data_IF_073859657832
#
_entry.id   IF_073859657832
#
_cell.length_a   1.000
_cell.length_b   1.000
_cell.length_c   1.000
_cell.angle_alpha   90.00
_cell.angle_beta   90.00
_cell.angle_gamma   90.00
#
_symmetry.space_group_name_H-M   'P 1'
#
loop_
_entity.id
_entity.type
_entity.pdbx_description
1 polymer ?
2 polymer ?
3 water ?
#
loop_
_entity_poly.entity_id
_entity_poly.type
_entity_poly.pdbx_seq_one_letter_code
_entity_poly.pdbx_strand_id
2 'polyribonucleotide' 'GGAGAUCUGAGCCUGGGAGCUCUCUCC' ?
#
# COMPACT_ATOMS: atom_id res chain seq x y z
N UNK A 1 9.40 1.30 14.56
CA UNK A 1 8.30 1.94 13.85
C UNK A 1 6.99 1.74 14.60
N UNK A 2 6.09 2.72 14.51
CA UNK A 2 4.80 2.68 15.16
C UNK A 2 3.71 3.07 14.17
N UNK A 3 2.45 2.79 14.50
CA UNK A 3 1.38 3.02 13.51
C UNK A 3 1.27 4.47 13.10
N UNK A 4 0.96 4.68 11.83
CA UNK A 4 0.69 6.01 11.29
C UNK A 4 -0.33 5.88 10.16
N UNK A 5 -0.59 6.99 9.46
CA UNK A 5 -1.62 7.00 8.43
C UNK A 5 -1.24 6.19 7.19
N UNK A 6 0.05 5.93 6.98
CA UNK A 6 0.52 5.36 5.73
C UNK A 6 1.07 3.96 5.94
N UNK A 7 0.74 3.07 5.01
CA UNK A 7 1.30 1.72 4.96
C UNK A 7 2.24 1.64 3.77
N UNK A 8 3.33 0.90 3.94
CA UNK A 8 4.30 0.64 2.88
C UNK A 8 4.14 -0.79 2.39
N UNK A 9 3.96 -0.95 1.09
CA UNK A 9 3.74 -2.25 0.46
C UNK A 9 4.83 -2.46 -0.57
N UNK A 10 5.51 -3.60 -0.48
CA UNK A 10 6.50 -3.99 -1.49
C UNK A 10 6.28 -5.46 -1.83
N UNK A 11 7.17 -5.98 -2.67
CA UNK A 11 7.01 -7.32 -3.26
C UNK A 11 5.83 -7.35 -4.22
N UNK A 12 5.48 -6.20 -4.79
CA UNK A 12 4.42 -6.13 -5.77
C UNK A 12 4.96 -6.55 -7.14
N UNK A 13 4.05 -7.06 -7.97
CA UNK A 13 4.44 -7.57 -9.28
C UNK A 13 4.96 -6.44 -10.15
N UNK A 14 6.23 -6.52 -10.52
CA UNK A 14 6.86 -5.49 -11.34
C UNK A 14 6.37 -5.51 -12.78
N UNK A 15 5.65 -6.54 -13.20
CA UNK A 15 5.19 -6.68 -14.58
C UNK A 15 3.86 -5.99 -14.84
N UNK A 16 3.20 -5.49 -13.80
CA UNK A 16 1.92 -4.81 -13.94
C UNK A 16 2.18 -3.32 -14.18
N UNK A 17 1.39 -2.73 -15.07
CA UNK A 17 1.51 -1.29 -15.32
C UNK A 17 1.26 -0.52 -14.03
N UNK A 18 1.91 0.64 -13.92
CA UNK A 18 1.77 1.47 -12.72
C UNK A 18 0.31 1.81 -12.45
N UNK A 19 -0.38 2.36 -13.45
CA UNK A 19 -1.73 2.87 -13.22
C UNK A 19 -2.70 1.74 -12.87
N UNK A 20 -2.50 0.55 -13.41
CA UNK A 20 -3.36 -0.57 -13.04
C UNK A 20 -3.04 -1.08 -11.65
N UNK A 21 -1.78 -0.96 -11.23
CA UNK A 21 -1.42 -1.31 -9.85
C UNK A 21 -2.04 -0.32 -8.88
N UNK A 22 -1.95 0.98 -9.20
CA UNK A 22 -2.54 2.00 -8.34
C UNK A 22 -4.05 1.86 -8.27
N UNK A 23 -4.69 1.51 -9.38
CA UNK A 23 -6.14 1.35 -9.39
C UNK A 23 -6.58 0.15 -8.58
N UNK A 24 -5.93 -1.00 -8.78
CA UNK A 24 -6.29 -2.20 -8.04
C UNK A 24 -6.05 -1.99 -6.54
N UNK A 25 -4.89 -1.45 -6.18
CA UNK A 25 -4.61 -1.16 -4.78
C UNK A 25 -5.72 -0.31 -4.16
N UNK A 26 -6.19 0.70 -4.90
CA UNK A 26 -7.27 1.53 -4.38
C UNK A 26 -8.55 0.73 -4.20
N UNK A 27 -8.88 -0.12 -5.18
CA UNK A 27 -10.11 -0.91 -5.09
C UNK A 27 -10.04 -1.92 -3.96
N UNK A 28 -8.86 -2.45 -3.66
CA UNK A 28 -8.76 -3.50 -2.65
C UNK A 28 -8.68 -2.90 -1.26
N UNK A 29 -7.96 -1.79 -1.09
CA UNK A 29 -7.72 -1.24 0.23
C UNK A 29 -8.77 -0.24 0.68
N UNK A 30 -9.61 0.25 -0.25
CA UNK A 30 -10.61 1.25 0.13
C UNK A 30 -11.65 0.70 1.09
N UNK A 31 -11.82 -0.63 1.17
CA UNK A 31 -12.81 -1.18 2.09
C UNK A 31 -12.45 -0.90 3.54
N UNK A 32 -11.18 -0.64 3.84
CA UNK A 32 -10.76 -0.38 5.20
C UNK A 32 -10.98 1.07 5.62
N UNK A 33 -11.09 1.98 4.65
CA UNK A 33 -11.34 3.37 4.97
C UNK A 33 -10.99 4.27 3.81
N UNK A 34 -11.27 5.55 4.01
CA UNK A 34 -10.98 6.55 2.99
C UNK A 34 -9.48 6.66 2.75
N UNK A 35 -9.08 6.60 1.49
CA UNK A 35 -7.68 6.71 1.09
C UNK A 35 -7.43 8.13 0.60
N UNK A 36 -6.45 8.80 1.21
CA UNK A 36 -6.11 10.15 0.78
C UNK A 36 -5.28 10.15 -0.51
N UNK A 37 -4.41 9.16 -0.68
CA UNK A 37 -3.55 9.12 -1.85
C UNK A 37 -2.85 7.76 -1.92
N UNK A 38 -2.58 7.32 -3.14
CA UNK A 38 -1.81 6.11 -3.40
C UNK A 38 -0.62 6.50 -4.26
N UNK A 39 0.58 6.14 -3.80
CA UNK A 39 1.81 6.50 -4.49
C UNK A 39 2.53 5.23 -4.93
N UNK A 40 2.95 5.21 -6.19
CA UNK A 40 3.78 4.12 -6.71
C UNK A 40 5.06 4.76 -7.25
N UNK A 41 6.03 5.06 -6.39
CA UNK A 41 7.16 5.90 -6.81
C UNK A 41 8.04 5.23 -7.86
N UNK A 42 8.76 6.07 -8.59
CA UNK A 42 9.64 5.61 -9.67
C UNK A 42 10.96 5.16 -9.06
N UNK A 43 11.13 3.86 -8.91
CA UNK A 43 12.35 3.29 -8.35
C UNK A 43 13.40 3.15 -9.44
N UNK A 44 14.68 3.11 -9.02
CA UNK A 44 15.76 2.88 -9.95
C UNK A 44 15.56 1.56 -10.69
N UNK A 45 15.24 0.50 -9.96
CA UNK A 45 14.87 -0.79 -10.51
C UNK A 45 13.37 -0.85 -10.71
N UNK A 46 12.86 -1.88 -11.40
CA UNK A 46 11.42 -1.90 -11.72
C UNK A 46 10.56 -1.71 -10.49
N UNK A 47 9.49 -0.93 -10.65
CA UNK A 47 8.57 -0.63 -9.56
C UNK A 47 8.10 -1.91 -8.89
N UNK A 48 8.18 -1.94 -7.56
CA UNK A 48 7.67 -3.04 -6.78
C UNK A 48 7.23 -2.60 -5.40
N UNK A 49 6.96 -1.30 -5.25
CA UNK A 49 6.60 -0.71 -3.98
C UNK A 49 5.48 0.30 -4.18
N UNK A 50 4.74 0.55 -3.11
CA UNK A 50 3.68 1.55 -3.15
C UNK A 50 3.36 1.98 -1.72
N UNK A 51 2.82 3.20 -1.61
CA UNK A 51 2.38 3.77 -0.34
C UNK A 51 0.88 4.05 -0.44
N UNK A 52 0.13 3.56 0.54
CA UNK A 52 -1.31 3.84 0.66
C UNK A 52 -1.49 4.74 1.87
N UNK A 53 -1.99 5.94 1.65
CA UNK A 53 -2.12 6.95 2.69
C UNK A 53 -3.59 7.02 3.07
N UNK A 54 -3.95 6.45 4.21
CA UNK A 54 -5.32 6.49 4.69
C UNK A 54 -5.59 7.81 5.42
N UNK A 55 -6.87 8.08 5.63
CA UNK A 55 -7.28 9.28 6.35
C UNK A 55 -7.16 9.10 7.86
N UNK A 56 -7.43 7.90 8.37
CA UNK A 56 -7.32 7.59 9.78
C UNK A 56 -6.30 6.47 9.98
N UNK A 57 -5.61 6.50 11.12
CA UNK A 57 -4.61 5.49 11.41
C UNK A 57 -5.26 4.12 11.61
N UNK A 58 -6.48 4.08 12.15
CA UNK A 58 -7.16 2.81 12.36
C UNK A 58 -7.38 2.08 11.04
N UNK A 59 -7.72 2.82 9.98
CA UNK A 59 -7.88 2.19 8.67
C UNK A 59 -6.58 1.53 8.23
N UNK A 60 -5.44 2.21 8.43
CA UNK A 60 -4.16 1.62 8.11
C UNK A 60 -3.88 0.40 8.98
N UNK A 61 -4.20 0.50 10.28
CA UNK A 61 -3.99 -0.63 11.18
C UNK A 61 -4.73 -1.87 10.69
N UNK A 62 -6.00 -1.72 10.34
CA UNK A 62 -6.78 -2.86 9.87
C UNK A 62 -6.31 -3.31 8.49
N UNK A 63 -5.99 -2.35 7.62
CA UNK A 63 -5.46 -2.71 6.30
C UNK A 63 -4.19 -3.54 6.42
N UNK A 64 -3.30 -3.17 7.33
CA UNK A 64 -2.05 -3.90 7.50
C UNK A 64 -2.31 -5.31 8.01
N UNK A 65 -3.23 -5.45 8.97
CA UNK A 65 -3.48 -6.76 9.55
C UNK A 65 -4.11 -7.71 8.54
N UNK A 66 -5.14 -7.24 7.84
CA UNK A 66 -5.93 -8.13 6.99
C UNK A 66 -5.14 -8.57 5.76
N UNK A 67 -4.48 -7.63 5.09
CA UNK A 67 -3.87 -7.87 3.79
C UNK A 67 -2.43 -8.38 3.88
N UNK A 68 -1.89 -8.53 5.09
CA UNK A 68 -0.51 -8.98 5.24
C UNK A 68 -0.33 -10.34 4.54
N UNK A 69 0.61 -10.40 3.61
CA UNK A 69 0.88 -11.64 2.90
C UNK A 69 -0.23 -12.12 1.99
N UNK A 70 -1.16 -11.23 1.62
CA UNK A 70 -2.29 -11.66 0.81
C UNK A 70 -1.90 -11.66 -0.67
N UNK A 71 -2.31 -12.67 -1.45
CA UNK A 71 -1.95 -12.68 -2.87
C UNK A 71 -2.48 -11.46 -3.60
N UNK A 72 -1.64 -10.90 -4.47
CA UNK A 72 -1.99 -9.68 -5.21
C UNK A 72 -1.24 -9.73 -6.53
N UNK A 73 -1.97 -9.99 -7.61
CA UNK A 73 -1.36 -10.21 -8.93
C UNK A 73 -0.32 -11.33 -8.84
N UNK A 74 -0.71 -12.41 -8.17
CA UNK A 74 0.09 -13.63 -8.06
C UNK A 74 1.30 -13.49 -7.13
N UNK A 75 1.25 -12.56 -6.17
CA UNK A 75 2.37 -12.40 -5.24
C UNK A 75 1.86 -11.97 -3.87
N UNK A 76 2.40 -12.54 -2.79
CA UNK A 76 1.98 -12.11 -1.45
C UNK A 76 2.55 -10.75 -1.10
N UNK A 77 1.69 -9.83 -0.67
CA UNK A 77 2.11 -8.47 -0.33
C UNK A 77 2.80 -8.47 1.03
N UNK A 78 3.95 -7.80 1.10
CA UNK A 78 4.64 -7.56 2.36
C UNK A 78 4.36 -6.12 2.77
N UNK A 79 3.70 -5.95 3.92
CA UNK A 79 3.16 -4.66 4.34
C UNK A 79 3.81 -4.25 5.65
N UNK A 80 4.12 -2.97 5.76
CA UNK A 80 4.63 -2.36 6.98
C UNK A 80 4.03 -0.98 7.13
N UNK A 81 4.20 -0.38 8.31
CA UNK A 81 3.95 1.04 8.46
C UNK A 81 5.08 1.83 7.82
N UNK A 82 4.73 2.88 7.08
CA UNK A 82 5.74 3.71 6.45
C UNK A 82 6.68 4.30 7.50
N UNK A 83 7.98 4.21 7.25
CA UNK A 83 8.97 4.80 8.14
C UNK A 83 8.56 6.21 8.55
N UNK A 84 8.39 7.09 7.56
CA UNK A 84 7.95 8.46 7.79
C UNK A 84 6.53 8.61 7.26
N UNK A 85 5.64 9.11 8.10
CA UNK A 85 4.27 9.35 7.67
C UNK A 85 4.26 10.28 6.46
N UNK A 86 3.55 9.86 5.40
CA UNK A 86 3.54 10.58 4.14
C UNK A 86 2.35 11.53 4.02
N UNK A 87 1.68 11.84 5.13
CA UNK A 87 0.55 12.76 5.09
C UNK A 87 1.05 14.20 5.19
N UNK A 88 0.51 15.06 4.33
CA UNK A 88 0.88 16.47 4.31
C UNK A 88 -0.30 17.31 4.79
#
# INVERSE_FOLDING_TARGET
TRPNHTIYINNLNSKIKKDELKKSLHAIFSRFGQILDILVPRTRRPRGQAFVIFKEVSSATNALRSMQGFPFYDKPMAIQYAKTDRTI
#
